data_IF_603378474789
#
_entry.id   IF_603378474789
#
_cell.length_a   1.000
_cell.length_b   1.000
_cell.length_c   1.000
_cell.angle_alpha   90.00
_cell.angle_beta   90.00
_cell.angle_gamma   90.00
#
_symmetry.space_group_name_H-M   'P 1'
#
loop_
_entity.id
_entity.type
_entity.pdbx_description
1 polymer ?
#
# COMPACT_ATOMS: atom_id res chain seq x y z
N UNK A 1 55.20 62.13 -71.86
CA UNK A 1 55.39 62.64 -70.56
C UNK A 1 54.14 62.42 -70.17
N UNK A 2 54.98 61.27 -69.48
CA UNK A 2 54.18 61.49 -67.61
C UNK A 2 52.93 61.12 -67.21
N UNK A 3 52.28 59.51 -67.11
CA UNK A 3 52.54 59.16 -65.76
C UNK A 3 51.82 59.51 -64.36
N UNK A 4 50.61 58.99 -64.18
CA UNK A 4 50.16 58.65 -62.65
C UNK A 4 48.93 57.70 -62.41
N UNK A 5 49.59 56.47 -62.29
CA UNK A 5 48.89 55.64 -60.66
C UNK A 5 47.71 55.75 -60.14
N UNK A 6 46.84 55.02 -59.93
CA UNK A 6 46.52 54.26 -59.09
C UNK A 6 45.53 54.58 -58.25
N UNK A 7 44.37 53.46 -57.35
CA UNK A 7 43.75 53.03 -56.54
C UNK A 7 41.84 53.25 -56.26
N UNK A 8 41.42 52.45 -56.81
CA UNK A 8 40.19 52.40 -55.68
C UNK A 8 39.14 52.96 -55.56
N UNK A 9 38.09 52.39 -55.70
CA UNK A 9 36.65 52.30 -54.83
C UNK A 9 36.25 51.27 -55.23
N UNK A 10 36.20 50.00 -54.54
CA UNK A 10 35.28 49.02 -54.42
C UNK A 10 34.07 49.45 -53.64
N UNK A 11 32.90 48.39 -54.20
CA UNK A 11 31.74 48.25 -53.10
C UNK A 11 30.35 49.19 -52.79
N UNK A 12 29.63 49.11 -53.94
CA UNK A 12 28.74 49.58 -53.79
C UNK A 12 27.73 48.56 -54.48
N UNK A 13 27.40 47.67 -53.90
CA UNK A 13 25.63 47.25 -53.37
C UNK A 13 25.90 46.37 -52.64
N UNK A 14 26.94 46.39 -51.33
CA UNK A 14 26.81 44.98 -50.40
C UNK A 14 25.98 46.01 -48.96
N UNK A 15 26.07 47.37 -48.95
CA UNK A 15 25.36 47.69 -47.85
C UNK A 15 23.79 47.89 -47.88
N UNK A 16 22.98 47.47 -48.72
CA UNK A 16 21.67 47.27 -49.17
C UNK A 16 20.58 45.66 -49.03
N UNK A 17 21.54 44.97 -49.01
CA UNK A 17 21.33 43.26 -49.20
C UNK A 17 21.37 42.69 -47.80
N UNK A 18 21.56 43.10 -46.65
CA UNK A 18 21.28 42.49 -45.14
C UNK A 18 20.44 43.39 -44.38
N UNK A 19 19.04 44.00 -44.49
CA UNK A 19 17.78 43.83 -44.10
C UNK A 19 16.96 42.88 -44.62
N UNK A 20 17.79 41.78 -43.94
CA UNK A 20 16.88 40.44 -43.24
C UNK A 20 15.99 41.27 -42.46
N UNK A 21 14.82 41.40 -42.71
CA UNK A 21 13.62 41.77 -41.52
C UNK A 21 13.86 40.31 -40.92
N UNK A 22 14.01 40.19 -39.73
CA UNK A 22 13.78 39.37 -39.12
C UNK A 22 12.75 38.43 -38.82
N UNK A 23 13.11 37.35 -39.52
CA UNK A 23 12.31 36.47 -39.97
C UNK A 23 10.69 36.30 -38.57
N UNK A 24 9.50 36.88 -39.07
CA UNK A 24 8.74 37.37 -38.49
C UNK A 24 8.04 35.92 -37.69
N UNK A 25 8.62 35.98 -35.91
CA UNK A 25 8.17 34.87 -35.72
C UNK A 25 7.14 33.77 -35.88
N UNK A 26 7.18 32.89 -36.24
CA UNK A 26 6.27 32.04 -36.71
C UNK A 26 5.19 31.46 -35.41
N UNK A 27 4.26 32.79 -35.63
CA UNK A 27 3.30 32.43 -34.68
C UNK A 27 2.37 31.36 -34.47
N UNK A 28 2.02 30.85 -35.70
CA UNK A 28 1.50 29.31 -35.99
C UNK A 28 2.13 28.01 -35.28
N UNK A 29 3.48 27.97 -35.43
CA UNK A 29 4.21 27.17 -34.97
C UNK A 29 4.16 26.85 -33.70
N UNK A 30 4.86 28.55 -33.02
CA UNK A 30 4.37 28.48 -31.70
C UNK A 30 3.54 28.40 -31.08
N UNK A 31 2.35 28.76 -31.33
CA UNK A 31 0.85 28.36 -30.97
C UNK A 31 0.92 27.03 -31.14
N UNK A 32 0.74 26.24 -31.89
CA UNK A 32 1.16 25.02 -32.24
C UNK A 32 1.72 24.00 -30.80
N UNK A 33 2.72 24.55 -30.74
CA UNK A 33 3.76 24.12 -29.83
C UNK A 33 3.03 24.25 -28.01
N UNK A 34 2.54 25.61 -28.42
CA UNK A 34 1.85 25.61 -26.95
C UNK A 34 0.69 24.91 -26.69
N UNK A 35 -0.78 25.00 -27.77
CA UNK A 35 -1.53 24.02 -27.78
C UNK A 35 -0.68 22.73 -27.51
N UNK A 36 0.37 21.97 -27.87
CA UNK A 36 0.67 20.78 -28.00
C UNK A 36 1.08 20.09 -26.16
N UNK A 37 1.68 21.30 -25.94
CA UNK A 37 2.22 21.03 -24.76
C UNK A 37 0.92 21.30 -23.46
N UNK A 38 -0.24 22.38 -23.92
CA UNK A 38 -1.30 22.07 -23.07
C UNK A 38 -1.92 20.81 -22.45
N UNK A 39 -2.09 19.96 -23.62
CA UNK A 39 -2.77 18.87 -24.24
C UNK A 39 -2.17 17.63 -23.79
N UNK A 40 -0.61 17.87 -23.90
CA UNK A 40 0.30 17.04 -22.75
C UNK A 40 0.06 17.12 -21.73
N UNK A 41 0.57 18.25 -20.94
CA UNK A 41 0.19 18.42 -19.75
C UNK A 41 -1.48 17.94 -18.91
N UNK A 42 -2.56 18.57 -19.97
CA UNK A 42 -4.14 18.12 -20.08
C UNK A 42 -4.13 16.52 -19.27
N UNK A 43 -3.12 15.90 -20.64
CA UNK A 43 -3.48 14.34 -20.98
C UNK A 43 -2.62 13.46 -19.51
N UNK A 44 -2.02 14.42 -18.51
CA UNK A 44 -0.46 13.67 -17.98
C UNK A 44 -1.55 13.87 -16.75
N UNK A 45 -2.31 15.13 -16.49
CA UNK A 45 -2.83 15.20 -15.23
C UNK A 45 -4.15 14.16 -15.17
N UNK A 46 -4.52 14.17 -16.55
CA UNK A 46 -5.85 13.09 -16.60
C UNK A 46 -5.44 11.36 -15.82
N UNK A 47 -3.98 11.65 -16.93
CA UNK A 47 -3.35 10.17 -16.21
C UNK A 47 -3.64 9.72 -14.77
N UNK A 48 -3.02 10.42 -13.99
CA UNK A 48 -2.94 10.96 -12.42
C UNK A 48 -4.06 10.80 -11.96
N UNK A 49 -4.76 11.55 -12.55
CA UNK A 49 -6.04 11.62 -11.93
C UNK A 49 -7.09 10.04 -11.85
N UNK A 50 -6.84 9.38 -13.01
CA UNK A 50 -7.17 8.00 -13.81
C UNK A 50 -6.28 6.64 -12.55
N UNK A 51 -5.09 6.68 -12.46
CA UNK A 51 -4.13 6.13 -11.44
C UNK A 51 -4.35 6.49 -10.24
N UNK A 52 -4.97 7.86 -9.42
CA UNK A 52 -5.76 8.07 -8.60
C UNK A 52 -7.34 7.43 -7.70
N UNK A 53 -7.96 6.80 -9.20
CA UNK A 53 -9.14 6.38 -9.38
C UNK A 53 -8.98 4.60 -9.37
N UNK A 54 -8.13 4.57 -9.83
CA UNK A 54 -7.55 2.92 -9.66
C UNK A 54 -7.28 2.37 -8.60
N UNK A 55 -6.44 3.43 -7.64
CA UNK A 55 -5.80 3.08 -6.50
C UNK A 55 -7.63 3.31 -5.40
N UNK A 56 -7.85 3.86 -5.30
CA UNK A 56 -9.45 4.04 -5.06
C UNK A 56 -9.93 2.59 -4.82
N UNK A 57 -10.57 2.49 -6.33
CA UNK A 57 -10.69 1.13 -6.59
C UNK A 57 -10.25 -0.03 -5.93
N UNK A 58 -8.87 0.09 -5.77
CA UNK A 58 -7.90 -1.35 -4.76
C UNK A 58 -8.56 -1.07 -3.47
N UNK A 59 -9.21 0.27 -2.89
CA UNK A 59 -9.37 -0.03 -1.22
C UNK A 59 -10.86 -0.06 -1.09
N UNK A 60 -12.15 -0.22 -1.85
CA UNK A 60 -13.37 0.28 -1.79
C UNK A 60 -13.83 -1.10 -1.57
N UNK A 61 -13.47 -2.78 -1.42
CA UNK A 61 -14.20 -3.91 -1.54
C UNK A 61 -13.79 -4.81 -1.09
N UNK A 62 -13.97 -3.63 0.88
CA UNK A 62 -13.25 -4.77 1.60
C UNK A 62 -14.41 -5.45 2.11
N UNK A 63 -15.20 -6.91 2.17
CA UNK A 63 -15.98 -7.45 2.98
C UNK A 63 -16.28 -6.88 4.34
N UNK A 64 -17.80 -7.23 4.55
CA UNK A 64 -17.42 -7.04 6.48
C UNK A 64 -16.64 -7.76 7.33
N UNK A 65 -16.47 -6.64 8.18
CA UNK A 65 -15.39 -7.23 9.05
C UNK A 65 -16.16 -8.63 9.88
N UNK A 66 -15.52 -9.89 10.08
CA UNK A 66 -16.18 -10.82 10.96
C UNK A 66 -16.34 -10.35 12.31
N UNK A 67 -17.43 -10.82 12.74
CA UNK A 67 -17.55 -10.77 14.25
C UNK A 67 -17.08 -11.74 15.24
N UNK A 68 -16.91 -10.96 16.33
CA UNK A 68 -16.43 -12.25 16.97
C UNK A 68 -16.94 -13.43 17.64
N UNK A 69 -16.85 -15.15 17.57
CA UNK A 69 -18.12 -15.91 17.64
C UNK A 69 -18.64 -16.11 18.85
N UNK A 70 -19.63 -16.48 19.25
CA UNK A 70 -20.45 -16.39 20.80
C UNK A 70 -19.61 -17.11 21.40
N UNK A 71 -18.26 -18.41 21.32
CA UNK A 71 -17.77 -19.21 21.97
C UNK A 71 -16.31 -19.30 21.39
N UNK A 72 -15.65 -18.03 21.68
CA UNK A 72 -14.31 -17.91 21.01
C UNK A 72 -13.32 -18.83 21.52
N UNK A 73 -13.72 -19.69 22.52
CA UNK A 73 -12.63 -20.97 23.06
C UNK A 73 -12.09 -20.25 24.23
N UNK A 74 -10.59 -20.79 24.39
CA UNK A 74 -9.97 -20.77 25.79
C UNK A 74 -8.90 -19.49 25.08
N UNK A 75 -9.19 -18.31 26.10
CA UNK A 75 -7.82 -17.33 26.09
C UNK A 75 -6.40 -17.84 26.20
N UNK A 76 -5.76 -17.87 24.93
CA UNK A 76 -4.44 -18.16 25.33
C UNK A 76 -3.34 -17.17 25.53
N UNK A 77 -3.50 -15.90 24.94
CA UNK A 77 -2.96 -14.70 25.45
C UNK A 77 -3.69 -12.94 25.35
N UNK A 78 -3.58 -12.52 26.65
CA UNK A 78 -4.01 -11.06 26.38
C UNK A 78 -3.10 -9.74 26.55
N UNK A 79 -3.77 -9.19 25.91
CA UNK A 79 -2.65 -7.58 25.91
C UNK A 79 -2.99 -6.52 25.71
N UNK A 80 -2.92 -5.42 26.31
CA UNK A 80 -3.40 -3.90 26.15
C UNK A 80 -2.32 -3.06 25.93
N UNK A 81 -2.75 -1.93 24.55
CA UNK A 81 -2.01 -1.33 23.86
C UNK A 81 -2.47 -0.22 23.12
N UNK A 82 -2.00 0.23 21.71
CA UNK A 82 -2.36 0.91 21.38
C UNK A 82 -2.71 0.48 19.62
N UNK A 83 -3.67 0.95 19.04
CA UNK A 83 -3.82 0.30 17.45
C UNK A 83 -3.55 1.43 16.62
N UNK A 84 -2.25 1.26 15.99
CA UNK A 84 -1.88 2.38 14.88
C UNK A 84 -2.62 2.64 13.61
N UNK A 85 -3.19 1.32 13.01
CA UNK A 85 -4.04 1.53 12.04
C UNK A 85 -3.50 0.17 11.40
N UNK A 86 -4.58 -0.01 9.78
CA UNK A 86 -4.36 -1.33 8.95
C UNK A 86 -3.76 -0.50 7.49
N UNK A 87 -2.99 -1.67 7.16
CA UNK A 87 -2.38 -1.49 6.19
C UNK A 87 -2.44 -2.19 4.64
N UNK A 88 -2.75 -2.06 3.32
CA UNK A 88 -2.15 -3.02 2.69
C UNK A 88 -1.19 -4.22 3.05
N UNK A 89 -1.30 -5.41 2.93
CA UNK A 89 0.03 -6.01 3.20
C UNK A 89 1.44 -5.57 2.39
N UNK A 90 2.54 -5.52 2.88
CA UNK A 90 3.66 -5.23 2.78
C UNK A 90 3.69 -3.87 1.79
N UNK A 91 2.61 -3.05 1.88
CA UNK A 91 2.52 -1.85 1.22
C UNK A 91 2.04 -0.58 2.46
N UNK A 92 3.40 -0.36 3.43
CA UNK A 92 3.48 0.44 4.63
C UNK A 92 2.78 2.14 4.52
N UNK A 93 2.39 2.14 3.34
CA UNK A 93 2.04 3.96 2.99
C UNK A 93 0.74 3.45 2.78
N UNK A 94 -0.09 2.55 2.23
CA UNK A 94 -1.26 2.26 1.97
C UNK A 94 -2.49 2.33 2.83
N UNK A 95 -2.57 3.02 3.12
CA UNK A 95 -3.99 3.08 4.78
C UNK A 95 -5.01 2.83 4.44
N UNK A 96 -5.95 1.77 5.20
CA UNK A 96 -6.95 1.20 4.65
C UNK A 96 -7.83 2.17 5.83
N UNK A 97 -8.98 3.15 5.23
CA UNK A 97 -9.57 3.71 5.99
C UNK A 97 -11.22 2.94 5.86
N UNK A 98 -11.60 2.23 5.39
CA UNK A 98 -12.87 1.17 5.58
C UNK A 98 -12.75 0.25 6.91
N UNK A 99 -13.99 0.75 6.99
CA UNK A 99 -14.54 -0.33 7.95
C UNK A 99 -13.99 -0.03 9.64
N UNK A 100 -13.28 1.47 9.82
CA UNK A 100 -12.58 1.70 10.95
C UNK A 100 -11.05 1.41 11.50
N UNK A 101 -10.45 0.84 10.05
CA UNK A 101 -9.31 0.21 10.14
C UNK A 101 -8.33 1.13 10.50
N UNK A 102 -8.41 2.98 9.92
CA UNK A 102 -7.28 3.60 9.46
C UNK A 102 -7.29 3.99 11.15
N UNK A 103 -8.28 4.32 12.00
CA UNK A 103 -8.66 5.04 13.01
C UNK A 103 -7.69 4.43 14.19
N UNK A 104 -6.61 5.42 14.73
CA UNK A 104 -5.77 5.17 16.06
C UNK A 104 -6.64 5.17 17.53
N UNK A 105 -6.70 4.04 18.29
CA UNK A 105 -7.41 4.06 19.49
C UNK A 105 -6.66 3.38 20.19
N UNK A 106 -6.79 3.29 21.59
CA UNK A 106 -6.47 2.00 22.88
C UNK A 106 -7.28 0.92 21.60
N UNK A 107 -6.39 -0.07 22.47
CA UNK A 107 -6.68 -1.23 22.12
C UNK A 107 -6.20 -2.65 22.94
N UNK A 108 -7.62 -3.55 22.93
CA UNK A 108 -7.09 -4.88 24.37
C UNK A 108 -7.40 -6.23 23.46
N UNK A 109 -6.35 -6.69 22.95
CA UNK A 109 -5.94 -7.97 22.35
C UNK A 109 -6.90 -9.10 22.89
N UNK A 110 -7.34 -10.42 22.58
CA UNK A 110 -7.43 -11.45 22.77
C UNK A 110 -7.57 -12.39 21.99
N UNK A 111 -6.03 -13.31 22.20
CA UNK A 111 -5.87 -14.71 21.21
C UNK A 111 -6.73 -15.70 21.99
N UNK A 112 -7.40 -16.52 21.22
CA UNK A 112 -8.45 -17.39 21.69
C UNK A 112 -7.75 -18.49 20.72
N UNK A 113 -8.58 -19.38 20.92
CA UNK A 113 -8.48 -20.93 20.10
C UNK A 113 -8.97 -20.84 18.22
N UNK A 114 -10.41 -19.74 18.58
CA UNK A 114 -10.95 -19.57 17.29
C UNK A 114 -9.96 -18.40 16.53
N UNK A 115 -9.49 -17.35 17.25
CA UNK A 115 -8.85 -16.02 16.48
C UNK A 115 -8.39 -15.47 17.32
N UNK A 116 -8.33 -14.12 16.77
CA UNK A 116 -7.74 -12.67 17.46
C UNK A 116 -9.06 -11.92 17.59
N UNK A 117 -9.23 -11.50 19.08
CA UNK A 117 -10.07 -10.49 19.47
C UNK A 117 -9.43 -9.41 19.38
N UNK A 118 -10.28 -8.33 18.70
CA UNK A 118 -9.77 -7.02 19.08
C UNK A 118 -10.55 -5.89 19.16
N UNK A 119 -10.33 -5.17 20.71
CA UNK A 119 -11.64 -4.74 21.34
C UNK A 119 -10.88 -2.88 21.08
N UNK A 120 -11.62 -1.93 20.94
CA UNK A 120 -10.68 -0.93 20.19
C UNK A 120 -11.81 0.29 21.16
N UNK A 121 -11.88 0.58 22.39
CA UNK A 121 -12.52 1.19 23.33
C UNK A 121 -12.67 2.95 22.19
N UNK A 122 -13.94 3.28 22.01
CA UNK A 122 -14.18 4.59 21.03
C UNK A 122 -13.49 4.31 19.61
N UNK A 123 -13.51 2.65 19.13
CA UNK A 123 -13.34 2.60 17.47
C UNK A 123 -14.47 1.60 17.47
N UNK A 124 -14.71 1.01 15.72
CA UNK A 124 -15.03 -0.52 15.84
C UNK A 124 -14.38 -1.36 16.41
N UNK A 125 -14.53 -2.70 16.75
CA UNK A 125 -14.41 -3.85 17.15
C UNK A 125 -14.42 -4.59 15.77
N UNK A 126 -13.35 -5.65 16.01
CA UNK A 126 -13.21 -6.68 14.89
C UNK A 126 -12.89 -8.05 15.26
N UNK A 127 -13.24 -8.90 14.74
CA UNK A 127 -12.41 -10.27 15.47
C UNK A 127 -11.90 -10.61 13.91
N UNK A 128 -10.11 -11.81 13.91
CA UNK A 128 -9.86 -11.96 12.93
C UNK A 128 -9.40 -13.23 12.97
N UNK A 129 -10.46 -14.47 12.47
CA UNK A 129 -10.16 -15.98 12.85
C UNK A 129 -9.00 -16.22 12.57
N UNK A 130 -9.16 -17.50 12.96
CA UNK A 130 -7.61 -17.87 12.80
C UNK A 130 -6.73 -18.54 11.28
N UNK A 131 -8.24 -18.81 10.80
CA UNK A 131 -7.95 -19.21 9.22
C UNK A 131 -7.76 -18.02 8.31
N UNK A 132 -7.80 -17.00 8.85
CA UNK A 132 -7.71 -15.69 8.20
C UNK A 132 -5.89 -15.05 8.60
N UNK A 133 -5.26 -15.58 9.63
CA UNK A 133 -3.93 -15.05 10.23
C UNK A 133 -2.86 -15.73 8.99
N UNK A 134 -2.13 -14.71 8.82
CA UNK A 134 -1.16 -15.64 7.77
C UNK A 134 0.24 -15.18 8.54
N UNK A 135 0.74 -14.17 9.07
CA UNK A 135 1.66 -14.03 9.34
C UNK A 135 1.59 -13.26 10.91
N UNK A 136 2.64 -13.41 11.94
CA UNK A 136 2.98 -11.88 12.90
C UNK A 136 4.22 -11.57 13.19
N UNK A 137 4.46 -10.57 13.28
CA UNK A 137 6.07 -10.10 13.27
C UNK A 137 5.93 -8.82 13.98
N UNK A 138 7.23 -8.45 14.36
CA UNK A 138 8.06 -7.28 14.72
C UNK A 138 8.86 -6.81 13.72
N UNK A 139 7.91 -5.34 13.54
CA UNK A 139 8.53 -3.92 12.53
C UNK A 139 8.44 -2.47 13.26
N UNK A 140 9.86 -2.15 12.70
CA UNK A 140 9.93 -0.38 13.09
C UNK A 140 8.66 0.26 12.49
N UNK A 141 8.05 -0.15 11.33
CA UNK A 141 7.05 0.97 11.42
C UNK A 141 5.62 0.27 10.47
N UNK A 142 4.54 1.37 10.76
CA UNK A 142 3.53 0.76 9.74
C UNK A 142 2.84 2.28 9.33
N UNK A 143 1.99 2.38 8.50
CA UNK A 143 1.38 4.01 8.13
C UNK A 143 1.81 4.83 7.96
N UNK A 144 3.07 4.53 7.85
CA UNK A 144 4.17 6.10 7.45
C UNK A 144 4.50 6.80 8.64
N UNK A 145 5.10 5.64 9.61
CA UNK A 145 5.38 6.18 10.99
C UNK A 145 6.65 4.64 11.45
N UNK A 146 7.86 5.48 11.45
CA UNK A 146 8.81 4.62 12.17
C UNK A 146 9.27 4.86 13.41
N UNK A 147 8.90 3.89 14.64
CA UNK A 147 10.02 4.23 15.76
C UNK A 147 10.88 3.44 16.49
N UNK A 148 11.60 4.02 16.84
CA UNK A 148 13.18 3.93 17.07
C UNK A 148 13.23 2.47 17.87
N UNK A 149 12.11 2.25 19.07
CA UNK A 149 12.78 1.81 19.38
C UNK A 149 11.60 0.44 20.52
N UNK A 150 11.78 -0.96 20.59
CA UNK A 150 10.53 -1.26 21.06
C UNK A 150 9.54 -2.30 20.12
N UNK A 151 9.60 -1.48 18.66
CA UNK A 151 9.04 -2.53 17.77
C UNK A 151 7.79 -2.22 17.64
N UNK A 152 6.79 -3.18 16.54
CA UNK A 152 5.55 -2.95 16.13
C UNK A 152 4.98 -4.12 16.48
N UNK A 153 4.11 -4.86 16.99
CA UNK A 153 3.28 -5.97 16.76
C UNK A 153 2.37 -5.66 15.48
N UNK A 154 2.75 -6.54 13.97
CA UNK A 154 2.49 -6.35 13.15
C UNK A 154 1.18 -8.08 13.17
N UNK A 155 0.69 -7.79 12.62
CA UNK A 155 -0.32 -9.24 11.95
C UNK A 155 -0.92 -8.93 10.77
N UNK A 156 -0.55 -9.91 9.94
CA UNK A 156 -0.59 -10.37 8.80
C UNK A 156 -2.02 -10.97 8.27
N UNK A 157 -2.83 -10.49 8.41
CA UNK A 157 -4.22 -11.34 7.58
C UNK A 157 -5.13 -11.36 6.49
N UNK A 158 -5.51 -12.21 6.06
CA UNK A 158 -6.40 -12.22 4.84
C UNK A 158 -8.13 -11.87 5.01
N UNK A 159 -8.70 -10.86 4.57
CA UNK A 159 -9.62 -10.29 4.53
C UNK A 159 -10.37 -10.32 3.26
N UNK A 160 -11.24 -11.25 3.19
CA UNK A 160 -12.05 -11.23 0.82
C UNK A 160 -10.43 -11.65 0.75
N UNK A 161 -10.03 -10.80 -0.95
CA UNK A 161 -8.89 -11.09 -1.40
C UNK A 161 -8.07 -10.44 -1.11
N UNK A 162 -8.01 -9.65 -0.54
CA UNK A 162 -6.87 -8.85 0.30
C UNK A 162 -6.12 -9.53 1.51
N UNK A 163 -4.32 -8.75 1.36
CA UNK A 163 -4.28 -9.12 3.09
C UNK A 163 -3.93 -8.09 3.72
N UNK A 164 -3.79 -7.64 4.40
CA UNK A 164 -4.05 -6.80 5.68
C UNK A 164 -2.99 -6.54 7.02
N UNK A 165 -2.07 -5.95 6.61
CA UNK A 165 -1.22 -5.63 8.46
C UNK A 165 -1.79 -4.72 8.61
N UNK A 166 -2.44 -5.13 10.36
CA UNK A 166 -2.19 -4.37 11.49
C UNK A 166 -1.37 -4.16 12.56
N UNK A 167 -1.11 -3.02 12.66
CA UNK A 167 -0.32 -2.74 13.70
C UNK A 167 -0.54 -2.24 15.23
N UNK A 168 -0.17 -2.98 16.16
CA UNK A 168 -0.42 -2.85 17.57
C UNK A 168 0.89 -2.35 17.96
N UNK A 169 0.80 -1.73 19.28
CA UNK A 169 1.72 -1.59 20.22
C UNK A 169 1.38 -1.87 21.75
N UNK A 170 2.13 -2.75 22.23
CA UNK A 170 1.53 -3.14 23.72
C UNK A 170 2.64 -2.21 24.72
N UNK A 171 1.44 -1.87 25.50
CA UNK A 171 2.15 -0.92 26.67
C UNK A 171 3.44 -1.86 27.61
N UNK A 172 3.23 -3.03 27.30
CA UNK A 172 4.82 -3.67 27.96
C UNK A 172 5.22 -4.56 26.57
N UNK A 173 6.70 -4.03 25.87
CA UNK A 173 7.01 -4.17 24.94
C UNK A 173 7.54 -5.70 24.73
N UNK A 174 7.76 -6.14 26.20
CA UNK A 174 8.57 -7.55 26.32
C UNK A 174 7.62 -8.40 26.14
N UNK A 175 6.37 -8.34 26.14
CA UNK A 175 5.02 -9.29 25.64
C UNK A 175 4.61 -9.67 24.17
N UNK A 176 5.16 -8.76 23.21
CA UNK A 176 5.64 -8.34 21.68
C UNK A 176 6.29 -9.94 21.48
N UNK A 177 7.00 -10.10 21.69
CA UNK A 177 8.16 -11.08 21.11
C UNK A 177 7.06 -12.54 21.42
N UNK A 178 6.74 -12.85 23.29
CA UNK A 178 5.49 -14.20 23.20
C UNK A 178 4.51 -14.23 22.48
N UNK A 179 3.61 -12.56 21.47
CA UNK A 179 2.67 -12.79 21.02
C UNK A 179 2.89 -13.29 19.35
N UNK A 180 4.48 -12.98 18.86
CA UNK A 180 4.69 -12.98 17.40
C UNK A 180 4.89 -14.62 17.38
N UNK A 181 5.36 -15.36 18.48
CA UNK A 181 5.53 -16.68 18.78
C UNK A 181 4.56 -17.63 18.75
N UNK A 182 3.38 -16.98 19.77
CA UNK A 182 2.44 -17.84 20.03
C UNK A 182 0.98 -17.66 18.70
N UNK A 183 1.15 -16.53 17.78
CA UNK A 183 0.54 -16.49 16.70
C UNK A 183 0.97 -17.26 15.54
N UNK A 184 2.30 -17.14 14.90
CA UNK A 184 2.96 -18.18 14.33
C UNK A 184 2.76 -19.64 14.74
N UNK A 185 2.70 -20.46 16.13
CA UNK A 185 3.21 -21.37 16.24
C UNK A 185 1.72 -22.00 15.62
N UNK A 186 0.37 -20.66 16.43
CA UNK A 186 -1.32 -21.50 15.90
C UNK A 186 -1.51 -21.19 14.27
N UNK A 187 -0.74 -20.54 13.63
CA UNK A 187 -1.15 -20.57 12.26
C UNK A 187 -0.22 -21.59 11.56
N UNK A 188 0.78 -22.20 12.15
CA UNK A 188 1.48 -23.62 11.53
C UNK A 188 0.65 -24.43 11.82
N UNK A 189 0.09 -24.52 12.73
CA UNK A 189 -0.69 -25.45 13.16
C UNK A 189 -2.06 -25.75 12.85
N UNK A 190 -2.74 -24.94 12.03
CA UNK A 190 -3.84 -24.77 11.57
C UNK A 190 -3.67 -25.13 9.67
N UNK A 191 -2.03 -25.15 9.15
CA UNK A 191 -1.71 -25.81 8.08
C UNK A 191 -1.32 -26.90 8.23
N UNK A 192 -0.80 -27.65 9.38
CA UNK A 192 -0.95 -29.19 9.50
C UNK A 192 -2.10 -29.35 9.77
N UNK A 193 -3.01 -29.21 10.35
CA UNK A 193 -4.79 -29.62 10.49
C UNK A 193 -5.18 -29.71 9.01
N UNK A 194 -4.96 -28.75 8.34
CA UNK A 194 -5.36 -28.33 7.09
C UNK A 194 -5.11 -29.68 5.90
N UNK A 195 -4.09 -29.96 5.85
CA UNK A 195 -3.10 -30.89 5.36
C UNK A 195 -3.57 -32.33 5.99
N UNK A 196 -3.62 -32.39 7.01
CA UNK A 196 -3.88 -34.24 7.85
C UNK A 196 -5.79 -34.07 7.86
N UNK A 197 -6.27 -33.40 7.24
CA UNK A 197 -7.65 -33.44 6.89
C UNK A 197 -8.25 -34.20 5.66
N UNK A 198 -7.15 -34.27 4.45
CA UNK A 198 -7.39 -34.28 3.31
C UNK A 198 -7.39 -35.86 3.01
N UNK A 199 -6.79 -36.42 3.46
CA UNK A 199 -6.30 -37.78 3.22
C UNK A 199 -7.07 -39.23 3.98
N UNK A 200 -8.25 -39.12 5.06
CA UNK A 200 -8.66 -40.05 5.29
C UNK A 200 -10.02 -40.39 4.27
N UNK A 201 -9.94 -40.48 3.23
CA UNK A 201 -11.95 -41.27 2.87
C UNK A 201 -10.94 -42.12 1.40
N UNK A 202 -10.56 -43.23 1.58
CA UNK A 202 -10.60 -44.86 0.32
C UNK A 202 -10.19 -45.59 1.58
N UNK A 203 -10.65 -46.09 2.20
CA UNK A 203 -10.24 -47.95 2.17
C UNK A 203 -11.61 -48.42 3.23
N UNK A 204 -12.75 -48.63 2.34
CA UNK A 204 -13.59 -49.28 2.88
C UNK A 204 -13.82 -50.66 1.95
N UNK A 205 -12.99 -51.52 2.30
CA UNK A 205 -13.88 -52.70 2.45
C UNK A 205 -14.22 -53.46 0.91
N UNK A 206 -13.48 -54.54 0.29
CA UNK A 206 -13.99 -55.56 -0.85
C UNK A 206 -13.62 -56.92 -0.47
N UNK A 207 -14.39 -57.62 1.24
CA UNK A 207 -14.06 -58.37 0.89
C UNK A 207 -15.89 -59.50 0.76
N UNK A 208 -16.12 -59.79 -0.10
CA UNK A 208 -16.85 -61.22 0.15
C UNK A 208 -17.70 -61.21 -1.39
N UNK A 209 -17.24 -62.17 -2.45
CA UNK A 209 -17.73 -63.27 -2.85
C UNK A 209 -17.01 -64.30 -3.43
#
# INVERSE_FOLDING_TARGET
>A
MTATHLLTSSALPQLAADEKSAQVTDWGARIGWVVGILLFIALVYWLMREGWKWRGTLQGDLPELPDAPSEPGATKLELTGRYHGSTTAGQWLDRIVAHGLGTRSRVELTLTEAGLDVVRPGARDFFIPKEALREARLDKGIAGKVLAEGGLLIVTWAHGDKLIDSGFRSDHAAEQADWVETLNNMIDNTEIDGTGAGIQSTTETEGAR
#
